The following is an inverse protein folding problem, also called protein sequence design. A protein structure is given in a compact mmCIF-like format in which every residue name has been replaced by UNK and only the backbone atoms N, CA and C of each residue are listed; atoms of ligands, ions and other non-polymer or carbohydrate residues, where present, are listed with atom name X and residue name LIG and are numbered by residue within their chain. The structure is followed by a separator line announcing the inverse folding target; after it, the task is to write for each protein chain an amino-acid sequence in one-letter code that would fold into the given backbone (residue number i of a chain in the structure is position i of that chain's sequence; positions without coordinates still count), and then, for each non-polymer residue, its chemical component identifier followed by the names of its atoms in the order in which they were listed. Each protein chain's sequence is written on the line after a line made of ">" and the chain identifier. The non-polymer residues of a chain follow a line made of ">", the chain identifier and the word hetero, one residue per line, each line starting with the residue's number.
data_IF_170487507591
#
_entry.id   IF_170487507591
#
_cell.length_a   1.000
_cell.length_b   1.000
_cell.length_c   1.000
_cell.angle_alpha   90.00
_cell.angle_beta   90.00
_cell.angle_gamma   90.00
#
_symmetry.space_group_name_H-M   'P 1'
#
loop_
_entity.id
_entity.type
_entity.pdbx_description
1 polymer ?
#
# COMPACT_ATOMS: atom_id res chain seq x y z
N UNK A 1 -2.66 -2.30 -13.35
CA UNK A 1 -1.10 -2.80 -14.65
C UNK A 1 -0.66 -1.29 -14.13
N UNK A 2 0.98 -1.40 -13.48
CA UNK A 2 2.08 0.00 -13.45
C UNK A 2 2.49 0.09 -15.02
N UNK A 3 2.42 0.76 -15.18
CA UNK A 3 2.83 1.50 -16.74
C UNK A 3 4.34 2.76 -16.78
N UNK A 4 4.78 2.14 -15.45
CA UNK A 4 5.83 3.28 -15.28
C UNK A 4 6.73 2.64 -14.18
N UNK A 5 7.48 3.33 -13.63
CA UNK A 5 8.89 3.39 -12.73
C UNK A 5 8.73 3.95 -11.70
N UNK A 6 8.62 3.78 -10.69
CA UNK A 6 8.97 4.96 -9.00
C UNK A 6 10.07 5.62 -9.35
N UNK A 7 9.70 6.61 -9.45
CA UNK A 7 10.48 7.89 -9.65
C UNK A 7 10.49 8.76 -8.16
N UNK A 8 12.12 8.97 -7.71
CA UNK A 8 12.20 9.91 -6.52
C UNK A 8 11.54 11.78 -6.99
N UNK A 9 11.85 12.04 -7.98
CA UNK A 9 11.30 13.28 -8.49
C UNK A 9 9.67 13.64 -8.56
N UNK A 10 9.24 11.84 -8.99
CA UNK A 10 7.69 12.17 -8.99
C UNK A 10 7.45 12.61 -7.43
N UNK A 11 7.39 11.22 -6.49
CA UNK A 11 7.12 11.44 -5.17
C UNK A 11 7.42 12.82 -4.45
N UNK A 12 8.54 13.86 -4.92
CA UNK A 12 8.83 14.97 -4.80
C UNK A 12 7.67 15.75 -4.58
N UNK A 13 7.27 15.60 -6.32
CA UNK A 13 6.31 16.71 -6.83
C UNK A 13 5.08 16.38 -5.95
N UNK A 14 4.46 14.79 -5.87
CA UNK A 14 3.59 14.33 -5.16
C UNK A 14 2.99 14.93 -3.98
N UNK A 15 4.25 14.78 -3.11
CA UNK A 15 4.74 15.23 -1.51
C UNK A 15 4.48 16.58 -1.35
N UNK A 16 5.05 17.33 -2.41
CA UNK A 16 4.64 18.68 -2.24
C UNK A 16 3.53 19.51 -2.83
N UNK A 17 2.81 18.75 -3.35
CA UNK A 17 1.46 18.64 -4.03
C UNK A 17 0.62 19.06 -2.86
N UNK A 18 0.45 18.15 -2.18
CA UNK A 18 -0.02 17.66 -0.66
C UNK A 18 0.48 18.53 0.38
N UNK A 19 1.49 19.54 -0.15
CA UNK A 19 2.10 20.38 1.18
C UNK A 19 3.10 20.10 1.93
N UNK A 20 3.36 18.91 2.07
CA UNK A 20 4.34 18.53 2.45
C UNK A 20 6.51 18.05 1.95
N UNK A 21 6.67 19.10 3.36
CA UNK A 21 8.03 19.40 2.86
C UNK A 21 8.82 17.85 2.83
N UNK A 22 9.76 18.04 1.62
CA UNK A 22 11.04 16.65 1.54
C UNK A 22 12.20 16.53 1.73
N UNK A 23 13.23 16.30 1.71
CA UNK A 23 14.73 16.28 1.90
C UNK A 23 14.91 15.67 0.19
N UNK A 24 16.65 16.57 0.04
CA UNK A 24 16.86 15.65 -1.15
C UNK A 24 17.00 13.94 -1.61
N UNK A 25 16.60 13.58 -0.64
CA UNK A 25 16.81 12.11 -0.86
C UNK A 25 15.19 11.50 -0.89
N UNK A 26 14.06 12.35 -1.13
CA UNK A 26 12.60 12.35 -1.07
C UNK A 26 11.99 11.73 0.36
N UNK A 27 12.60 11.66 1.16
CA UNK A 27 12.13 11.83 2.68
C UNK A 27 11.92 12.88 3.21
N UNK A 28 10.26 12.81 3.34
CA UNK A 28 9.21 13.86 4.16
C UNK A 28 9.70 13.87 6.04
N UNK A 29 9.94 15.23 5.50
CA UNK A 29 10.73 16.40 6.72
C UNK A 29 9.29 16.66 7.36
N UNK A 30 8.36 17.10 7.00
CA UNK A 30 7.19 17.63 7.74
C UNK A 30 6.92 16.98 8.57
N UNK A 31 6.37 17.62 10.21
CA UNK A 31 5.44 17.27 11.23
C UNK A 31 4.25 16.87 11.25
N UNK A 32 3.37 15.70 10.36
CA UNK A 32 2.46 15.24 10.64
C UNK A 32 1.61 14.34 11.41
N UNK A 33 0.44 14.54 11.77
CA UNK A 33 -0.27 13.83 12.35
C UNK A 33 -1.09 12.79 11.51
N UNK A 34 -1.37 11.48 11.82
CA UNK A 34 -2.27 10.43 11.56
C UNK A 34 -3.50 11.02 10.35
N UNK A 35 -3.93 12.13 10.83
CA UNK A 35 -5.68 12.37 10.35
C UNK A 35 -5.50 13.59 9.63
N UNK A 36 -3.85 14.04 9.62
CA UNK A 36 -3.48 15.05 8.67
C UNK A 36 -2.94 14.34 6.97
N UNK A 37 -1.92 12.82 7.71
CA UNK A 37 -1.66 12.03 6.74
C UNK A 37 -2.87 11.56 5.52
N UNK A 38 -3.76 10.83 6.30
CA UNK A 38 -4.87 9.98 5.56
C UNK A 38 -6.11 10.37 6.36
N UNK A 39 -6.55 11.48 5.43
CA UNK A 39 -7.52 12.15 5.16
C UNK A 39 -9.08 11.54 4.27
N UNK A 40 -9.05 10.17 4.18
CA UNK A 40 -10.50 9.03 3.90
C UNK A 40 -11.16 9.49 5.02
N UNK A 41 -12.35 9.84 4.47
CA UNK A 41 -13.63 9.64 5.84
C UNK A 41 -14.24 8.51 5.50
N UNK A 42 -14.03 7.39 4.48
CA UNK A 42 -14.74 6.08 4.40
C UNK A 42 -13.69 5.57 3.54
N UNK A 43 -14.02 4.40 3.08
CA UNK A 43 -13.35 3.31 2.23
C UNK A 43 -13.63 4.26 0.92
N UNK A 44 -12.54 3.95 0.07
CA UNK A 44 -12.09 4.61 -1.37
C UNK A 44 -12.34 3.41 -2.55
N UNK A 45 -13.59 3.88 -3.19
CA UNK A 45 -14.25 2.81 -4.22
C UNK A 45 -12.92 1.89 -5.05
N UNK A 46 -11.80 2.86 -5.44
CA UNK A 46 -10.84 1.61 -5.58
C UNK A 46 -9.79 1.06 -4.65
N UNK A 47 -10.07 0.89 -3.85
CA UNK A 47 -9.57 0.26 -2.49
C UNK A 47 -10.91 -0.62 -1.83
N UNK A 48 -11.98 -1.05 -2.70
CA UNK A 48 -13.01 -1.73 -2.07
C UNK A 48 -12.55 -3.46 -2.44
N UNK A 49 -12.21 -4.24 -1.56
CA UNK A 49 -12.22 -5.51 -1.86
C UNK A 49 -13.23 -6.08 -2.67
N UNK A 50 -14.69 -5.87 -2.68
CA UNK A 50 -15.63 -6.65 -2.95
C UNK A 50 -15.85 -6.90 -4.13
N UNK A 51 -15.88 -8.46 -4.65
CA UNK A 51 -16.24 -8.84 -5.65
C UNK A 51 -15.22 -7.94 -6.83
N UNK A 52 -13.86 -8.11 -6.63
CA UNK A 52 -12.63 -7.58 -7.45
C UNK A 52 -11.51 -8.81 -7.40
N UNK A 53 -10.75 -8.85 -8.13
CA UNK A 53 -9.59 -9.34 -8.45
C UNK A 53 -8.73 -8.43 -8.89
N UNK A 54 -7.53 -8.60 -7.47
CA UNK A 54 -6.29 -7.49 -8.09
C UNK A 54 -5.38 -8.23 -9.01
N UNK A 55 -4.39 -7.77 -9.74
CA UNK A 55 -4.11 -8.37 -10.97
C UNK A 55 -2.25 -8.01 -11.06
N UNK A 56 -1.75 -8.70 -11.04
CA UNK A 56 -0.04 -8.52 -11.07
C UNK A 56 0.69 -9.41 -12.32
N UNK A 57 0.21 -9.02 -13.40
CA UNK A 57 0.14 -9.59 -14.67
C UNK A 57 1.47 -9.11 -15.38
N UNK A 58 2.36 -9.80 -16.16
CA UNK A 58 3.18 -9.23 -17.26
C UNK A 58 2.68 -8.94 -18.49
N UNK A 59 3.81 -7.80 -18.81
CA UNK A 59 3.47 -6.60 -19.83
C UNK A 59 5.24 -6.66 -20.49
N UNK A 60 4.49 -6.04 -21.29
CA UNK A 60 6.00 -5.53 -22.56
C UNK A 60 6.85 -4.70 -21.67
N UNK A 61 6.35 -3.75 -20.93
CA UNK A 61 7.00 -2.97 -19.77
C UNK A 61 7.75 -3.79 -18.59
N UNK A 62 7.09 -4.50 -18.12
CA UNK A 62 7.31 -5.48 -17.02
C UNK A 62 6.86 -6.94 -17.31
N UNK A 63 8.11 -7.88 -17.88
CA UNK A 63 7.76 -9.02 -18.47
C UNK A 63 7.61 -10.02 -17.32
N UNK A 64 8.48 -9.71 -16.31
CA UNK A 64 8.63 -11.01 -14.95
C UNK A 64 8.19 -9.75 -13.63
N UNK A 65 7.00 -9.62 -13.86
CA UNK A 65 6.70 -9.28 -12.51
C UNK A 65 6.32 -9.87 -11.49
N UNK A 66 7.54 -9.45 -10.15
CA UNK A 66 7.26 -9.57 -8.78
C UNK A 66 6.12 -8.98 -7.94
N UNK A 67 4.98 -9.41 -7.78
CA UNK A 67 3.87 -8.89 -6.97
C UNK A 67 4.52 -8.67 -5.05
N UNK A 68 4.44 -7.52 -4.58
CA UNK A 68 4.58 -7.32 -3.49
C UNK A 68 3.58 -6.34 -2.86
N UNK A 69 2.61 -7.34 -1.51
CA UNK A 69 2.00 -5.94 -0.61
C UNK A 69 2.55 -5.43 0.58
N UNK A 70 2.21 -4.53 0.43
CA UNK A 70 2.55 -3.68 1.80
C UNK A 70 1.02 -3.56 2.62
N UNK A 71 0.93 -4.66 3.46
CA UNK A 71 -0.46 -4.20 4.24
C UNK A 71 -0.38 -3.84 5.41
N UNK A 72 -0.84 -2.56 6.06
CA UNK A 72 -0.81 -1.72 7.12
C UNK A 72 -1.85 -2.59 8.55
N UNK A 73 -1.88 -2.45 9.08
CA UNK A 73 -2.89 -2.08 10.20
C UNK A 73 -3.62 -0.30 10.20
N UNK A 74 -4.60 -0.72 10.12
CA UNK A 74 -5.52 0.98 10.01
C UNK A 74 -6.21 1.11 11.29
N UNK A 75 -5.43 0.55 12.35
CA UNK A 75 -6.40 0.46 13.47
C UNK A 75 -5.69 1.69 14.35
N UNK A 76 -6.63 2.51 15.28
CA UNK A 76 -6.02 3.58 16.03
C UNK A 76 -4.66 3.56 16.39
N UNK A 77 -4.37 2.74 17.22
CA UNK A 77 -3.05 2.64 17.83
C UNK A 77 -1.80 2.65 17.10
N UNK A 78 -1.81 2.09 15.99
CA UNK A 78 -0.67 2.38 14.92
C UNK A 78 -1.16 3.06 13.87
N UNK A 79 -1.72 4.40 13.95
CA UNK A 79 -1.44 5.62 12.98
C UNK A 79 -0.21 6.19 13.01
N UNK A 80 0.38 6.06 14.61
CA UNK A 80 2.23 6.72 13.79
C UNK A 80 2.96 6.07 12.98
N UNK A 81 2.51 4.38 13.26
CA UNK A 81 3.68 3.34 12.29
C UNK A 81 3.08 3.54 10.64
N UNK A 82 1.96 4.08 10.35
CA UNK A 82 1.50 4.25 9.31
C UNK A 82 1.97 5.30 8.58
N UNK A 83 1.71 6.63 9.63
CA UNK A 83 2.61 7.85 8.89
C UNK A 83 3.88 7.43 9.06
N UNK A 84 4.85 6.92 9.61
CA UNK A 84 6.06 6.50 9.36
C UNK A 84 6.42 6.09 7.98
N UNK A 85 5.72 4.96 7.75
CA UNK A 85 5.53 4.32 6.64
C UNK A 85 5.63 5.26 5.13
N UNK A 86 4.34 6.13 5.37
CA UNK A 86 4.44 7.07 4.37
C UNK A 86 5.37 8.31 3.84
N UNK A 87 6.61 8.53 5.11
CA UNK A 87 6.90 9.36 5.16
C UNK A 87 8.20 9.16 4.41
N UNK A 88 8.60 7.67 4.65
CA UNK A 88 9.67 6.66 4.14
C UNK A 88 9.31 6.24 3.26
N UNK A 89 8.11 6.17 2.39
CA UNK A 89 7.77 5.21 1.26
C UNK A 89 9.02 5.45 -0.03
N UNK A 90 9.19 6.80 -0.05
CA UNK A 90 10.05 6.76 -1.39
C UNK A 90 11.72 6.04 -1.09
N UNK A 91 11.79 6.04 0.25
CA UNK A 91 13.11 5.54 0.72
C UNK A 91 12.88 3.63 0.25
N UNK A 92 11.77 3.32 0.90
CA UNK A 92 11.35 2.02 0.36
C UNK A 92 11.89 1.17 -0.84
N UNK A 93 10.65 2.34 -1.80
CA UNK A 93 10.69 1.95 -2.93
C UNK A 93 11.87 1.96 -3.73
N UNK A 94 12.83 3.00 -3.48
CA UNK A 94 13.97 3.08 -4.08
C UNK A 94 14.72 1.91 -3.73
N UNK A 95 14.90 1.55 -3.02
CA UNK A 95 15.47 0.17 -2.13
C UNK A 95 15.12 -1.00 -2.75
N UNK A 96 13.98 -1.15 -2.53
CA UNK A 96 13.68 -2.50 -3.83
C UNK A 96 13.76 -2.41 -5.31
N UNK A 97 13.56 -1.25 -5.73
CA UNK A 97 13.87 -1.50 -7.22
C UNK A 97 15.09 -1.21 -7.60
N UNK A 98 16.27 -0.78 -6.86
CA UNK A 98 17.81 -1.22 -6.87
C UNK A 98 18.23 -2.65 -6.67
N UNK A 99 17.07 -3.02 -6.04
CA UNK A 99 17.39 -5.15 -6.48
C UNK A 99 16.28 -5.85 -6.80
N UNK A 100 15.23 -5.50 -7.13
CA UNK A 100 14.57 -6.13 -7.79
C UNK A 100 13.80 -5.81 -8.99
N UNK A 101 14.17 -6.53 -10.17
CA UNK A 101 13.24 -5.91 -11.38
C UNK A 101 12.20 -6.57 -11.49
N UNK A 102 11.32 -5.75 -12.37
CA UNK A 102 9.59 -5.78 -12.37
C UNK A 102 8.99 -6.24 -11.56
N UNK A 103 9.01 -5.38 -9.97
CA UNK A 103 8.53 -5.01 -8.49
C UNK A 103 7.11 -4.72 -8.66
N UNK A 104 6.04 -5.14 -8.70
CA UNK A 104 4.84 -4.47 -8.38
C UNK A 104 4.29 -3.90 -7.19
N UNK A 105 3.28 -3.31 -6.66
CA UNK A 105 2.91 -2.99 -5.37
C UNK A 105 1.88 -3.02 -4.96
N UNK A 106 0.95 -3.52 -3.91
CA UNK A 106 -0.07 -3.61 -3.65
C UNK A 106 -0.26 -2.36 -2.17
N UNK A 107 -1.52 -1.82 -2.47
CA UNK A 107 -1.40 -1.21 -1.02
C UNK A 107 -2.32 -1.84 -0.32
N UNK A 108 -2.40 -2.58 1.28
CA UNK A 108 -3.51 -2.96 1.67
C UNK A 108 -3.66 -2.68 3.15
N UNK A 109 -4.78 -2.19 3.31
CA UNK A 109 -5.26 -1.46 4.80
C UNK A 109 -6.25 -2.63 5.54
N UNK A 110 -5.68 -3.15 7.07
CA UNK A 110 -5.97 -4.14 7.83
C UNK A 110 -6.74 -3.82 8.86
N UNK A 111 -7.97 -3.95 9.32
CA UNK A 111 -8.43 -3.70 10.54
C UNK A 111 -9.13 -5.14 11.28
N UNK A 112 -9.91 -4.87 11.73
CA UNK A 112 -10.76 -5.78 12.53
C UNK A 112 -12.20 -6.54 11.85
N UNK A 113 -12.07 -7.87 11.05
CA UNK A 113 -13.50 -8.54 10.46
C UNK A 113 -14.36 -8.11 11.25
N UNK A 114 -14.46 -7.94 12.80
CA UNK A 114 -15.33 -8.10 13.95
C UNK A 114 -16.65 -7.14 14.01
N UNK A 115 -15.30 -5.69 14.15
CA UNK A 115 -15.56 -4.63 14.35
C UNK A 115 -15.52 -3.21 13.54
N UNK A 116 -14.70 -3.38 12.89
CA UNK A 116 -14.49 -2.68 12.07
C UNK A 116 -15.32 -2.47 10.89
N UNK A 117 -15.59 -1.48 9.92
CA UNK A 117 -16.24 -0.93 8.72
C UNK A 117 -15.91 -1.64 7.38
N UNK A 118 -14.31 -1.29 7.51
CA UNK A 118 -13.72 -1.40 6.19
C UNK A 118 -12.59 -2.68 6.75
N UNK A 119 -12.60 -3.53 7.28
CA UNK A 119 -11.52 -4.82 7.73
C UNK A 119 -10.50 -4.76 7.05
N UNK A 120 -11.03 -4.78 5.31
CA UNK A 120 -10.04 -4.97 3.95
C UNK A 120 -10.11 -3.64 3.32
N UNK A 121 -9.07 -3.27 3.42
CA UNK A 121 -8.67 -2.35 1.93
C UNK A 121 -7.86 -3.02 0.77
N UNK A 122 -7.81 -2.97 -0.29
CA UNK A 122 -7.08 -3.07 -0.95
C UNK A 122 -7.06 -2.52 -2.52
N UNK A 123 -5.81 -1.96 -2.94
CA UNK A 123 -5.51 -1.56 -3.91
C UNK A 123 -4.76 -2.44 -5.41
N UNK A 124 -5.18 -1.61 -6.36
CA UNK A 124 -4.25 -2.57 -7.68
C UNK A 124 -2.57 -2.17 -7.29
N UNK A 125 -2.13 -3.49 -7.80
CA UNK A 125 -0.73 -3.55 -8.22
C UNK A 125 -0.12 -2.30 -9.25
N UNK A 126 0.92 -1.41 -8.84
CA UNK A 126 0.86 -0.17 -9.87
C UNK A 126 2.84 -0.30 -9.44
N UNK A 127 3.50 -0.08 -10.40
CA UNK A 127 5.22 0.41 -10.26
C UNK A 127 5.62 1.53 -10.36
N UNK A 128 4.83 2.73 -9.98
CA UNK A 128 5.02 4.15 -9.62
C UNK A 128 4.33 4.62 -8.60
N UNK A 129 4.49 6.08 -9.22
CA UNK A 129 3.93 7.46 -7.94
C UNK A 129 2.42 6.89 -7.38
N UNK A 130 1.52 5.91 -8.30
CA UNK A 130 0.06 5.89 -7.75
C UNK A 130 0.25 4.51 -6.49
N UNK A 131 1.15 4.07 -5.81
CA UNK A 131 1.52 3.30 -5.23
C UNK A 131 1.52 4.49 -3.76
N UNK A 132 1.90 5.71 -4.12
CA UNK A 132 1.82 6.77 -2.80
C UNK A 132 0.51 7.47 -3.02
N UNK A 133 -0.18 7.49 -4.52
CA UNK A 133 -1.59 7.58 -4.64
C UNK A 133 -2.39 7.03 -3.65
N UNK A 134 -2.31 5.50 -3.73
CA UNK A 134 -3.39 4.70 -2.86
C UNK A 134 -3.81 4.54 -1.46
N UNK A 135 -2.16 4.41 -1.24
CA UNK A 135 -1.49 4.70 0.20
C UNK A 135 -2.40 5.67 0.60
N UNK A 136 -2.52 7.06 0.08
CA UNK A 136 -3.36 8.13 0.83
C UNK A 136 -4.78 7.96 0.90
N UNK A 137 -5.26 7.02 0.30
CA UNK A 137 -6.56 6.54 -0.02
C UNK A 137 -7.41 5.59 1.57
N UNK A 138 -5.97 5.28 2.13
CA UNK A 138 -6.25 4.16 3.08
C UNK A 138 -7.36 5.00 3.92
N UNK A 139 -8.65 4.13 4.12
CA UNK A 139 -9.39 4.97 5.77
C UNK A 139 -8.57 4.19 7.15
N UNK A 140 -8.46 4.99 7.49
CA UNK A 140 -8.05 4.94 9.28
C UNK A 140 -9.16 5.08 9.62
N UNK A 141 -10.04 4.48 10.82
CA UNK A 141 -11.23 4.19 11.59
C UNK A 141 -10.99 4.77 13.03
N UNK A 142 -9.56 4.70 13.16
CA UNK A 142 -9.29 5.90 14.70
C UNK A 142 -9.63 5.62 15.64
N UNK A 143 -10.47 4.54 15.58
CA UNK A 143 -11.69 3.90 16.54
C UNK A 143 -11.07 2.82 17.26
N UNK A 144 -11.34 2.57 18.66
CA UNK A 144 -10.42 1.10 18.94
C UNK A 144 -11.44 0.35 18.95
N UNK A 145 -11.18 -1.09 17.97
CA UNK A 145 -11.61 -2.52 17.79
C UNK A 145 -12.44 -2.28 19.18
N UNK A 146 -13.57 -3.42 19.80
CA UNK A 146 -13.83 -3.88 20.89
C UNK A 146 -12.64 -4.97 21.63
N UNK A 147 -11.78 -5.52 21.07
CA UNK A 147 -10.86 -6.18 21.52
C UNK A 147 -9.37 -5.74 20.98
N UNK A 148 -8.34 -6.25 21.37
CA UNK A 148 -7.05 -6.13 20.42
C UNK A 148 -6.25 -6.94 20.04
N UNK A 149 -7.36 -7.50 19.12
CA UNK A 149 -6.84 -8.22 17.44
C UNK A 149 -7.38 -8.07 16.16
N UNK A 150 -6.33 -7.97 15.50
CA UNK A 150 -6.49 -7.37 14.08
C UNK A 150 -6.24 -8.63 12.99
N UNK A 151 -7.46 -8.51 11.76
CA UNK A 151 -7.80 -9.66 11.13
C UNK A 151 -6.49 -9.80 9.95
N UNK A 152 -5.52 -9.88 10.52
CA UNK A 152 -3.99 -10.24 10.16
C UNK A 152 -4.21 -11.68 8.70
N UNK A 153 -4.96 -12.16 9.44
CA UNK A 153 -5.20 -13.27 8.29
C UNK A 153 -6.22 -13.26 6.93
N UNK A 154 -7.19 -12.34 7.07
CA UNK A 154 -7.74 -11.58 6.04
C UNK A 154 -6.86 -11.22 4.98
N UNK A 155 -5.67 -10.38 5.25
CA UNK A 155 -5.01 -9.94 4.27
C UNK A 155 -4.02 -10.81 3.74
N UNK A 156 -3.85 -12.13 4.00
CA UNK A 156 -3.34 -13.27 3.57
C UNK A 156 -4.76 -14.22 2.84
N UNK A 157 -5.52 -13.81 3.21
CA UNK A 157 -6.52 -14.85 2.14
C UNK A 157 -6.80 -14.29 1.28
N UNK A 158 -6.87 -12.80 0.89
CA UNK A 158 -7.69 -11.84 0.07
C UNK A 158 -5.84 -11.73 -1.10
N UNK A 159 -4.74 -11.78 -0.47
CA UNK A 159 -3.75 -12.51 -1.09
C UNK A 159 -3.73 -13.49 -1.72
N UNK A 160 -4.22 -14.77 -1.54
CA UNK A 160 -4.44 -15.95 -2.03
C UNK A 160 -5.40 -15.93 -3.13
N UNK A 161 -6.66 -15.80 -2.71
CA UNK A 161 -7.88 -15.55 -3.57
C UNK A 161 -8.44 -14.80 -3.86
N UNK A 162 -7.87 -13.65 -4.18
CA UNK A 162 -8.55 -12.41 -4.59
C UNK A 162 -7.59 -11.61 -5.56
N UNK A 163 -6.45 -12.19 -6.30
CA UNK A 163 -5.20 -12.01 -6.53
C UNK A 163 -4.82 -13.07 -7.93
N UNK A 164 -4.51 -12.30 -9.08
CA UNK A 164 -3.68 -13.39 -10.31
C UNK A 164 -2.42 -12.54 -10.12
N UNK A 165 -2.00 -13.75 -10.20
CA UNK A 165 -0.62 -13.34 -10.31
C UNK A 165 0.59 -14.17 -11.59
N UNK A 166 1.06 -13.96 -12.36
CA UNK A 166 1.68 -14.31 -13.84
C UNK A 166 3.16 -14.83 -13.27
N UNK A 167 2.92 -14.64 -11.99
CA UNK A 167 5.15 -15.33 -11.08
C UNK A 167 4.91 -16.56 -10.73
N UNK A 168 3.71 -17.29 -10.80
CA UNK A 168 2.96 -18.43 -10.42
C UNK A 168 3.67 -19.17 -11.39
N UNK A 169 3.43 -19.18 -13.14
CA UNK A 169 3.45 -19.43 -14.11
C UNK A 169 4.60 -19.78 -14.28
N UNK A 170 5.62 -19.19 -13.52
CA UNK A 170 7.25 -19.29 -13.35
C UNK A 170 7.44 -20.16 -11.78
N UNK A 171 6.73 -20.22 -11.71
CA UNK A 171 7.62 -21.06 -10.21
C UNK A 171 7.84 -20.08 -9.46
N UNK A 172 7.32 -18.75 -9.35
CA UNK A 172 7.64 -17.49 -8.61
C UNK A 172 6.41 -17.68 -7.18
N UNK A 173 6.40 -16.59 -5.90
CA UNK A 173 5.46 -16.63 -5.16
C UNK A 173 5.64 -14.87 -5.18
N UNK A 174 4.60 -14.46 -4.77
CA UNK A 174 4.13 -12.97 -4.45
C UNK A 174 4.94 -12.98 -2.43
N UNK A 175 5.15 -11.67 -2.64
CA UNK A 175 5.47 -11.54 -1.08
C UNK A 175 4.21 -10.67 -0.48
N UNK A 176 4.24 -10.76 0.80
CA UNK A 176 3.38 -9.88 1.68
C UNK A 176 4.07 -9.37 2.88
N UNK A 177 4.05 -8.52 3.03
CA UNK A 177 4.96 -7.91 4.32
C UNK A 177 3.65 -7.26 5.07
N UNK A 178 3.52 -7.64 6.53
CA UNK A 178 2.64 -6.73 7.19
C UNK A 178 3.10 -5.79 8.24
N UNK A 179 2.51 -4.81 8.28
CA UNK A 179 2.85 -3.60 9.75
C UNK A 179 2.24 -3.77 10.33
N UNK A 180 2.33 -3.77 11.86
CA UNK A 180 1.21 -3.71 12.71
C UNK A 180 2.55 -3.94 14.09
#
# INVERSE_FOLDING_TARGET
>A
MGWGEWDTNSFIRYSTSKGLATDSLGFVTSSVSNQEMFKARSIDPALDPKNVIRECCDSEDHPNTLPVVIALDCTGSMGSAAVEVAKKLNGIMTKLYENIVDVEFMVMGIGDLAYDSCPIQASQFESDIRIAEQLDKIYFEFGGGGNGFESYSAAWYFGLHHTKLDCWNRGKRGIIITIG
#
